data_IF_746633347081
#
_entry.id   IF_746633347081
#
_cell.length_a   1.000
_cell.length_b   1.000
_cell.length_c   1.000
_cell.angle_alpha   90.00
_cell.angle_beta   90.00
_cell.angle_gamma   90.00
#
_symmetry.space_group_name_H-M   'P 1'
#
loop_
_entity.id
_entity.type
_entity.pdbx_description
1 polymer ?
#
# COMPACT_ATOMS: atom_id res chain seq x y z
N UNK A 1 -7.65 8.38 0.24
CA UNK A 1 -8.20 7.31 1.44
C UNK A 1 -8.52 8.34 2.49
N UNK A 2 -7.85 9.12 3.00
CA UNK A 2 -8.13 9.96 4.14
C UNK A 2 -9.74 10.90 4.02
N UNK A 3 -9.73 11.66 2.64
CA UNK A 3 -11.52 11.69 2.19
C UNK A 3 -12.60 10.68 2.96
N UNK A 4 -12.27 9.35 2.65
CA UNK A 4 -13.64 8.08 3.17
C UNK A 4 -13.16 8.14 4.47
N UNK A 5 -12.10 8.26 4.98
CA UNK A 5 -12.11 8.07 6.81
C UNK A 5 -10.90 6.41 6.76
N UNK A 6 -10.35 6.33 5.69
CA UNK A 6 -9.74 4.85 5.21
C UNK A 6 -8.02 5.86 5.04
N UNK A 7 -7.64 6.94 5.97
CA UNK A 7 -6.33 7.21 5.51
C UNK A 7 -5.44 6.59 6.96
N UNK A 8 -4.21 6.60 6.62
CA UNK A 8 -3.00 6.57 7.37
C UNK A 8 -2.56 7.90 7.80
N UNK A 9 -2.17 8.56 9.42
CA UNK A 9 -1.46 9.20 9.60
C UNK A 9 -1.15 9.05 10.33
N UNK A 10 0.60 9.40 9.93
CA UNK A 10 2.25 9.17 10.64
C UNK A 10 2.46 10.21 11.39
N UNK A 11 2.82 10.54 12.38
CA UNK A 11 3.18 11.73 13.60
C UNK A 11 4.45 11.42 14.27
N UNK A 12 4.48 12.78 14.36
CA UNK A 12 5.42 13.10 15.28
C UNK A 12 4.92 13.68 16.76
N UNK A 13 6.18 14.14 17.43
CA UNK A 13 5.99 15.02 18.30
C UNK A 13 7.31 15.58 18.92
N UNK A 14 7.80 17.06 19.03
CA UNK A 14 8.79 17.52 19.89
C UNK A 14 8.54 17.26 21.69
N UNK A 15 9.77 16.73 22.18
CA UNK A 15 9.51 16.96 23.72
C UNK A 15 9.10 17.80 24.11
N UNK A 16 8.54 19.26 23.69
CA UNK A 16 8.21 19.78 24.89
C UNK A 16 6.19 19.92 24.51
N UNK A 17 6.14 19.00 23.85
CA UNK A 17 4.32 18.25 23.81
C UNK A 17 4.01 17.27 24.72
N UNK A 18 2.88 17.82 25.67
CA UNK A 18 2.56 17.38 26.87
C UNK A 18 2.15 16.10 26.63
N UNK A 19 1.53 14.86 27.10
CA UNK A 19 1.12 13.87 27.14
C UNK A 19 -0.72 14.04 26.47
N UNK A 20 -1.15 15.39 27.51
CA UNK A 20 -2.18 15.37 27.04
C UNK A 20 -2.64 15.48 25.76
N UNK A 21 -1.64 16.86 25.47
CA UNK A 21 -1.59 17.15 23.61
C UNK A 21 -1.72 16.34 22.92
N UNK A 22 -0.34 14.93 22.83
CA UNK A 22 -0.50 13.89 22.26
C UNK A 22 -1.66 12.87 22.25
N UNK A 23 -2.19 13.11 22.92
CA UNK A 23 -3.77 12.30 23.37
C UNK A 23 -4.92 13.34 22.41
N UNK A 24 -4.74 14.27 22.22
CA UNK A 24 -5.66 14.98 21.46
C UNK A 24 -5.56 14.74 20.32
N UNK A 25 -3.97 15.04 19.84
CA UNK A 25 -3.40 14.78 18.92
C UNK A 25 -3.85 13.28 18.19
N UNK A 26 -3.61 12.14 18.86
CA UNK A 26 -4.11 11.09 18.22
C UNK A 26 -5.58 10.99 18.07
N UNK A 27 -6.48 11.63 18.94
CA UNK A 27 -7.52 11.62 18.71
C UNK A 27 -8.52 11.86 17.58
N UNK A 28 -7.96 13.32 17.43
CA UNK A 28 -8.17 14.07 15.88
C UNK A 28 -7.45 13.30 14.70
N UNK A 29 -6.50 12.61 15.23
CA UNK A 29 -5.83 12.38 14.00
C UNK A 29 -6.19 10.62 13.65
N UNK A 30 -7.21 9.87 14.60
CA UNK A 30 -7.65 9.09 14.52
C UNK A 30 -9.24 9.02 13.66
N UNK A 31 -9.75 10.31 13.85
CA UNK A 31 -11.02 10.27 12.80
C UNK A 31 -10.44 10.32 11.41
N UNK A 32 -9.24 10.41 11.24
CA UNK A 32 -9.00 10.14 9.61
C UNK A 32 -8.81 8.84 9.29
N UNK A 33 -8.78 8.37 9.88
CA UNK A 33 -8.41 6.90 9.97
C UNK A 33 -7.48 6.04 11.10
N UNK A 34 -6.53 5.25 10.43
CA UNK A 34 -5.53 4.62 11.26
C UNK A 34 -4.24 5.75 11.91
N UNK A 35 -4.05 6.12 12.90
CA UNK A 35 -2.95 7.30 13.12
C UNK A 35 -1.95 6.10 13.76
N UNK A 36 -0.40 6.68 13.36
CA UNK A 36 0.44 6.34 13.76
C UNK A 36 1.70 6.95 14.65
N UNK A 37 1.95 6.52 15.39
CA UNK A 37 2.77 7.64 16.21
C UNK A 37 4.39 7.12 16.14
N UNK A 38 5.19 8.15 15.47
CA UNK A 38 6.58 7.69 15.48
C UNK A 38 7.70 8.56 16.04
N UNK A 39 8.88 8.29 16.83
CA UNK A 39 9.97 8.88 17.61
C UNK A 39 10.36 10.03 16.77
N UNK A 40 11.27 9.26 15.55
CA UNK A 40 12.08 9.57 14.85
C UNK A 40 11.07 10.77 13.22
N UNK A 41 11.37 11.86 13.08
CA UNK A 41 10.80 12.47 11.94
C UNK A 41 11.52 11.64 10.42
N UNK A 42 12.51 10.93 10.72
CA UNK A 42 13.04 10.23 9.55
C UNK A 42 12.15 9.21 9.13
N UNK A 43 10.95 8.68 9.94
CA UNK A 43 9.82 7.50 9.26
C UNK A 43 8.75 8.55 9.32
N UNK A 44 8.79 10.03 9.04
CA UNK A 44 7.65 10.67 8.25
C UNK A 44 8.29 10.36 6.37
N UNK A 45 9.33 10.64 6.12
CA UNK A 45 9.70 10.23 5.01
C UNK A 45 9.70 8.83 4.40
N UNK A 46 9.96 7.92 5.53
CA UNK A 46 9.43 6.97 4.97
C UNK A 46 7.73 6.56 4.77
N UNK A 47 6.95 6.88 5.48
CA UNK A 47 5.63 7.30 5.56
C UNK A 47 5.24 7.71 4.24
N UNK A 48 5.53 8.67 4.13
CA UNK A 48 5.00 9.63 2.71
C UNK A 48 5.58 8.52 1.85
N UNK A 49 6.39 8.13 1.63
CA UNK A 49 7.00 6.82 0.53
C UNK A 49 6.32 6.00 0.30
N UNK A 50 5.84 5.34 1.45
CA UNK A 50 4.88 3.71 1.24
C UNK A 50 3.82 3.90 1.50
N UNK A 51 2.94 4.77 2.41
CA UNK A 51 1.59 5.33 2.99
C UNK A 51 0.68 6.66 1.49
N UNK A 52 1.58 7.20 1.81
CA UNK A 52 1.57 8.65 1.38
C UNK A 52 1.48 8.95 -0.38
N UNK A 53 2.40 8.24 -0.99
CA UNK A 53 2.29 7.66 -2.46
C UNK A 53 1.60 6.40 -2.70
N UNK A 54 1.21 5.58 -1.79
CA UNK A 54 1.04 4.06 -1.56
C UNK A 54 -0.01 3.75 -2.55
N UNK A 55 -1.11 4.87 -2.67
CA UNK A 55 -2.51 5.18 -3.62
C UNK A 55 -1.75 4.53 -5.25
N UNK A 56 -1.18 5.65 -5.24
CA UNK A 56 -0.98 5.53 -6.78
C UNK A 56 -0.27 4.43 -7.15
N UNK A 57 0.63 3.98 -6.18
CA UNK A 57 1.03 2.04 -6.74
C UNK A 57 -0.24 1.11 -6.86
N UNK A 58 -1.22 1.15 -6.25
CA UNK A 58 -2.50 0.42 -6.34
C UNK A 58 -2.91 0.56 -7.35
N UNK A 59 -3.13 1.88 -7.82
CA UNK A 59 -3.98 2.38 -8.69
C UNK A 59 -3.51 1.90 -10.09
N UNK A 60 -2.43 2.07 -10.15
CA UNK A 60 -1.34 1.40 -11.68
C UNK A 60 -0.91 -0.28 -11.45
N UNK A 61 -1.46 -0.73 -10.28
CA UNK A 61 -1.37 -2.40 -10.68
C UNK A 61 -2.77 -2.25 -11.02
N UNK A 62 -3.65 -1.65 -10.07
CA UNK A 62 -5.52 -2.11 -10.67
C UNK A 62 -5.59 -1.87 -11.94
N UNK A 63 -5.17 -0.79 -12.40
CA UNK A 63 -5.15 -0.81 -13.81
C UNK A 63 -4.83 -1.70 -14.93
N UNK A 64 -3.18 -1.91 -14.47
CA UNK A 64 -2.83 -3.31 -15.31
C UNK A 64 -4.00 -4.08 -15.18
N UNK A 65 -4.41 -4.97 -13.66
CA UNK A 65 -5.31 -6.05 -14.16
C UNK A 65 -6.07 -5.75 -15.05
N UNK A 66 -6.69 -4.42 -14.75
CA UNK A 66 -8.12 -4.31 -16.01
C UNK A 66 -7.81 -4.63 -17.18
N UNK A 67 -6.52 -3.80 -17.36
CA UNK A 67 -6.00 -4.43 -18.88
C UNK A 67 -5.81 -5.27 -19.66
N UNK A 68 -5.08 -6.10 -18.56
CA UNK A 68 -5.28 -7.62 -18.65
C UNK A 68 -6.54 -8.54 -18.54
N UNK A 69 -7.29 -8.09 -17.99
CA UNK A 69 -9.02 -8.43 -18.35
C UNK A 69 -9.49 -8.19 -19.31
N UNK A 70 -9.50 -7.41 -20.12
CA UNK A 70 -9.50 -6.48 -21.28
C UNK A 70 -9.27 -7.46 -22.57
N UNK A 71 -7.53 -7.80 -22.31
CA UNK A 71 -6.68 -8.48 -23.02
C UNK A 71 -7.11 -9.80 -23.34
N UNK A 72 -7.46 -10.49 -22.09
CA UNK A 72 -7.97 -12.29 -22.62
C UNK A 72 -9.59 -11.83 -23.24
N UNK A 73 -10.57 -10.70 -22.90
CA UNK A 73 -11.47 -10.77 -23.77
C UNK A 73 -12.75 -10.54 -22.96
N UNK A 74 -12.24 -10.01 -21.60
CA UNK A 74 -13.70 -9.27 -20.91
C UNK A 74 -13.86 -7.80 -21.46
N UNK A 75 -15.09 -7.53 -21.03
CA UNK A 75 -15.30 -6.13 -21.26
C UNK A 75 -14.32 -5.53 -20.12
N UNK A 76 -14.32 -3.92 -20.18
CA UNK A 76 -13.86 -3.33 -19.14
C UNK A 76 -14.59 -3.01 -18.12
N UNK A 77 -15.86 -2.81 -18.35
CA UNK A 77 -16.62 -2.91 -16.77
C UNK A 77 -16.57 -4.37 -15.85
N UNK A 78 -16.42 -5.46 -17.16
CA UNK A 78 -16.92 -6.83 -16.38
C UNK A 78 -14.95 -6.51 -15.18
N UNK A 79 -13.96 -6.05 -15.87
CA UNK A 79 -12.82 -6.41 -15.95
C UNK A 79 -11.96 -5.64 -15.09
N UNK A 80 -12.98 -4.33 -14.50
CA UNK A 80 -12.98 -3.85 -13.51
C UNK A 80 -14.13 -4.21 -12.31
N UNK A 81 -14.96 -4.89 -12.63
CA UNK A 81 -15.85 -5.51 -11.23
C UNK A 81 -14.92 -6.66 -10.54
N UNK A 82 -14.67 -7.49 -11.50
CA UNK A 82 -13.52 -8.46 -11.10
C UNK A 82 -12.24 -8.22 -10.43
N UNK A 83 -11.74 -7.40 -10.75
CA UNK A 83 -10.32 -7.04 -10.19
C UNK A 83 -10.66 -6.30 -8.91
N UNK A 84 -11.87 -5.33 -9.04
CA UNK A 84 -11.93 -4.57 -7.48
C UNK A 84 -12.40 -5.77 -6.33
N UNK A 85 -13.42 -6.62 -7.02
CA UNK A 85 -13.40 -7.25 -5.76
C UNK A 85 -12.63 -8.75 -5.29
N UNK A 86 -11.81 -8.82 -6.14
CA UNK A 86 -10.87 -9.24 -6.11
C UNK A 86 -9.77 -9.01 -5.11
N UNK A 87 -9.33 -7.46 -5.75
CA UNK A 87 -8.25 -7.18 -4.57
C UNK A 87 -9.17 -6.76 -2.47
N UNK A 88 -10.05 -6.27 -3.13
CA UNK A 88 -10.50 -6.26 -1.59
C UNK A 88 -11.06 -7.19 -0.98
N UNK A 89 -11.39 -8.58 -1.51
CA UNK A 89 -11.72 -9.67 -0.85
C UNK A 89 -10.20 -10.30 -0.56
N UNK A 90 -9.17 -9.92 -0.99
CA UNK A 90 -7.77 -10.12 -0.37
C UNK A 90 -7.06 -9.86 0.37
N UNK A 91 -7.14 -8.34 0.39
CA UNK A 91 -7.01 -7.28 1.25
C UNK A 91 -7.99 -7.99 2.72
N UNK A 92 -9.19 -8.17 2.61
CA UNK A 92 -9.73 -8.62 3.51
C UNK A 92 -9.24 -10.03 4.37
N UNK A 93 -9.32 -11.15 3.15
CA UNK A 93 -8.63 -12.26 3.64
C UNK A 93 -7.31 -11.73 4.80
N UNK A 94 -6.29 -11.20 4.29
CA UNK A 94 -4.78 -11.00 4.73
C UNK A 94 -5.26 -10.48 6.37
N UNK A 95 -6.33 -9.58 6.39
CA UNK A 95 -6.09 -8.84 7.44
C UNK A 95 -7.27 -9.70 8.43
N UNK A 96 -7.80 -10.56 7.96
CA UNK A 96 -8.75 -11.99 9.00
C UNK A 96 -7.67 -12.91 9.55
N UNK A 97 -7.15 -13.51 8.68
CA UNK A 97 -6.58 -14.55 8.19
C UNK A 97 -4.66 -14.61 9.25
N UNK A 98 -4.11 -13.17 9.56
CA UNK A 98 -3.35 -12.74 10.54
C UNK A 98 -1.89 -13.73 9.84
N UNK A 99 -1.81 -15.01 8.93
CA UNK A 99 -0.81 -15.44 8.32
C UNK A 99 0.07 -14.45 7.59
N UNK A 100 1.62 -15.29 7.32
CA UNK A 100 2.20 -14.07 6.04
C UNK A 100 1.92 -14.33 5.09
N UNK A 101 1.87 -13.22 3.96
CA UNK A 101 1.34 -13.17 2.72
C UNK A 101 1.83 -14.15 2.44
N UNK A 102 3.36 -14.73 1.76
CA UNK A 102 3.62 -15.24 1.48
C UNK A 102 3.13 -16.98 1.45
N UNK A 103 2.37 -17.38 2.25
CA UNK A 103 1.89 -18.07 3.28
C UNK A 103 0.21 -18.70 2.74
N UNK A 104 -0.65 -17.13 2.46
CA UNK A 104 -1.72 -17.09 1.70
C UNK A 104 -1.67 -16.89 0.15
N UNK A 105 -0.45 -16.63 -0.12
CA UNK A 105 -0.08 -16.88 -1.86
C UNK A 105 0.09 -18.04 -2.21
N UNK A 106 0.83 -18.75 -1.34
CA UNK A 106 1.12 -20.47 -1.32
C UNK A 106 -0.31 -21.10 -1.81
N UNK A 107 -0.90 -20.95 -0.35
CA UNK A 107 -2.14 -21.32 -0.20
C UNK A 107 -3.44 -21.31 -1.67
N UNK A 108 -3.27 -20.78 -2.22
CA UNK A 108 -3.80 -20.00 -3.66
C UNK A 108 -3.23 -20.65 -4.98
N UNK A 109 -1.74 -21.34 -4.60
CA UNK A 109 -0.81 -21.79 -5.46
C UNK A 109 -0.89 -23.04 -5.79
N UNK A 110 -1.73 -23.88 -6.74
CA UNK A 110 -1.71 -25.38 -6.96
C UNK A 110 -0.53 -25.61 -7.92
N UNK A 111 0.38 -26.83 -8.13
CA UNK A 111 1.17 -27.10 -8.70
C UNK A 111 0.95 -27.31 -10.29
N UNK A 112 1.49 -26.54 -10.89
CA UNK A 112 1.28 -26.81 -12.18
C UNK A 112 -0.45 -25.61 -12.94
N UNK A 113 -0.58 -24.83 -11.81
CA UNK A 113 -1.87 -24.40 -11.57
C UNK A 113 -1.82 -23.16 -12.84
N UNK A 114 -2.50 -22.41 -12.77
CA UNK A 114 -2.44 -20.89 -13.43
C UNK A 114 -1.64 -19.75 -13.26
N UNK A 115 -1.86 -20.13 -11.72
CA UNK A 115 -1.41 -18.86 -10.55
C UNK A 115 -0.41 -19.11 -10.93
N UNK A 116 0.68 -20.45 -10.71
CA UNK A 116 2.41 -21.04 -10.81
C UNK A 116 2.96 -20.01 -12.16
N UNK A 117 1.91 -19.89 -12.92
CA UNK A 117 2.81 -19.84 -14.32
C UNK A 117 2.34 -18.12 -14.52
N UNK A 118 1.54 -17.98 -13.99
CA UNK A 118 1.43 -16.26 -13.88
C UNK A 118 2.44 -15.70 -12.77
N UNK A 119 2.93 -16.19 -11.55
CA UNK A 119 3.76 -15.67 -10.86
C UNK A 119 4.88 -15.97 -11.44
N UNK A 120 5.74 -16.58 -11.97
CA UNK A 120 6.60 -17.14 -13.03
C UNK A 120 7.19 -15.95 -13.83
N UNK A 121 5.96 -15.42 -14.29
CA UNK A 121 6.23 -14.32 -16.11
C UNK A 121 6.07 -13.23 -14.86
N UNK A 122 5.50 -12.65 -13.68
CA UNK A 122 5.31 -11.70 -12.93
C UNK A 122 6.77 -11.33 -12.18
N UNK A 123 7.78 -12.62 -12.25
CA UNK A 123 8.83 -12.61 -11.14
C UNK A 123 10.05 -12.39 -12.19
N UNK A 124 10.19 -13.09 -13.18
CA UNK A 124 11.00 -13.26 -14.65
C UNK A 124 10.42 -11.44 -14.91
N UNK A 125 9.43 -10.82 -14.71
CA UNK A 125 9.32 -9.50 -15.39
C UNK A 125 9.72 -8.66 -13.77
N UNK A 126 10.67 -9.05 -12.71
CA UNK A 126 11.43 -8.09 -11.97
C UNK A 126 9.95 -7.42 -10.74
N UNK A 127 9.04 -7.72 -10.85
CA UNK A 127 7.65 -7.58 -9.94
C UNK A 127 8.13 -6.64 -8.98
N UNK A 128 8.30 -8.01 -7.92
CA UNK A 128 9.02 -7.53 -6.87
C UNK A 128 9.90 -6.33 -6.59
N UNK A 129 11.32 -6.43 -7.18
CA UNK A 129 12.18 -5.45 -7.39
C UNK A 129 12.06 -4.19 -7.97
N UNK A 130 10.77 -4.12 -9.14
CA UNK A 130 10.22 -2.77 -9.52
C UNK A 130 9.56 -2.01 -8.58
N UNK A 131 8.74 -2.62 -7.91
CA UNK A 131 8.28 -2.07 -6.49
C UNK A 131 9.01 -1.42 -5.58
N UNK A 132 10.21 -2.10 -5.17
CA UNK A 132 10.34 -1.71 -3.91
C UNK A 132 11.66 -0.91 -4.38
N UNK A 133 12.05 -0.94 -5.65
CA UNK A 133 12.91 0.12 -5.97
C UNK A 133 11.86 1.64 -5.86
N UNK A 134 10.85 1.45 -7.08
CA UNK A 134 9.86 2.50 -6.64
C UNK A 134 9.52 3.33 -4.94
N UNK A 135 9.22 2.53 -4.34
CA UNK A 135 9.03 3.08 -3.22
C UNK A 135 10.40 4.16 -3.06
N UNK A 136 11.76 3.20 -2.88
CA UNK A 136 13.11 3.47 -2.50
C UNK A 136 13.04 4.91 -2.91
N UNK A 137 12.79 4.87 -4.46
CA UNK A 137 12.87 5.95 -5.40
C UNK A 137 12.27 7.39 -4.64
N UNK A 138 10.79 7.32 -4.12
CA UNK A 138 10.10 7.79 -3.78
C UNK A 138 10.29 8.53 -2.09
N UNK A 139 10.74 7.62 -1.62
CA UNK A 139 11.32 7.62 -0.05
C UNK A 139 12.83 8.66 -0.21
N UNK A 140 13.84 8.57 -1.63
CA UNK A 140 15.11 9.49 -1.64
C UNK A 140 14.72 10.24 -1.93
N UNK A 141 13.42 10.87 -2.78
CA UNK A 141 12.78 11.72 -3.27
C UNK A 141 12.10 12.78 -2.12
N UNK A 142 11.40 12.37 -1.25
CA UNK A 142 10.81 12.88 -0.18
C UNK A 142 11.81 13.84 0.66
N UNK A 143 12.66 12.99 1.36
CA UNK A 143 13.95 13.49 2.15
C UNK A 143 14.62 14.29 1.64
N UNK A 144 15.19 14.69 -0.01
CA UNK A 144 15.41 15.66 -0.54
C UNK A 144 14.64 16.57 -0.64
N UNK A 145 13.45 16.93 -0.96
CA UNK A 145 12.37 17.85 -0.52
C UNK A 145 12.29 18.52 0.74
N UNK A 146 12.07 17.83 1.68
CA UNK A 146 12.66 17.94 3.63
C UNK A 146 13.79 18.72 3.44
N UNK A 147 15.09 18.44 2.80
CA UNK A 147 15.98 19.25 2.88
C UNK A 147 16.16 20.65 2.47
N UNK A 148 15.44 20.58 1.33
CA UNK A 148 15.56 21.92 0.57
C UNK A 148 14.96 23.16 0.57
N UNK A 149 13.89 22.64 2.28
CA UNK A 149 12.82 23.76 2.51
C UNK A 149 12.78 24.48 3.61
N UNK A 150 14.95 24.03 4.38
CA UNK A 150 15.23 24.73 5.32
C UNK A 150 15.65 26.31 4.68
#
# INVERSE_FOLDING_TARGET
PGQIGEGVSVWTATPQVTPEQREQARHILGALGVEMYVEDERYLDMATALSGSGPAYLFLFYEALVDAGVHIGFSRAESEKLVYHTLAGSLSYLKQDGRHPAALRNAVTSPGGTTAEAILEMEDARFRSGIIRGVVAAYKRSAALGKGAS
#
